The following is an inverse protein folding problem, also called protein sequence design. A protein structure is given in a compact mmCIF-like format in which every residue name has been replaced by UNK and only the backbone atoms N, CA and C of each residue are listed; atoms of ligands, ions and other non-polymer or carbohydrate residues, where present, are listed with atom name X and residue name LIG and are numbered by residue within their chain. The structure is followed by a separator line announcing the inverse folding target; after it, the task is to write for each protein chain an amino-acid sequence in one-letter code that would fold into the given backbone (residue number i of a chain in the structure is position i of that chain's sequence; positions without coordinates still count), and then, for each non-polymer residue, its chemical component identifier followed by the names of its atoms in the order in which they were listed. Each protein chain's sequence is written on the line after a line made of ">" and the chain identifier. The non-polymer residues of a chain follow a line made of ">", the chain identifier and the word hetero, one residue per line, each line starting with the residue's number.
data_IF_796889864250
#
_entry.id   IF_796889864250
#
_cell.length_a   1.000
_cell.length_b   1.000
_cell.length_c   1.000
_cell.angle_alpha   90.00
_cell.angle_beta   90.00
_cell.angle_gamma   90.00
#
_symmetry.space_group_name_H-M   'P 1'
#
loop_
_entity.id
_entity.type
_entity.pdbx_description
1 polymer ?
#
# COMPACT_ATOMS: atom_id res chain seq x y z
N UNK A 1 -14.67 9.67 2.84
CA UNK A 1 -14.65 9.54 1.56
C UNK A 1 -14.66 8.37 1.03
N UNK A 2 -13.84 7.47 1.48
CA UNK A 2 -13.39 6.44 0.52
C UNK A 2 -13.73 4.98 1.15
N UNK A 3 -13.86 4.97 2.85
CA UNK A 3 -14.74 3.93 3.44
C UNK A 3 -15.60 3.88 3.00
N UNK A 4 -16.73 4.92 2.30
CA UNK A 4 -18.12 4.48 2.07
C UNK A 4 -18.18 4.21 0.98
N UNK A 5 -17.31 4.42 0.29
CA UNK A 5 -17.00 3.90 -1.53
C UNK A 5 -16.60 2.50 -1.11
N UNK A 6 -15.85 2.59 -0.56
CA UNK A 6 -15.42 0.78 -0.58
C UNK A 6 -16.57 -0.20 0.12
N UNK A 7 -17.33 0.63 1.21
CA UNK A 7 -18.74 -0.71 1.82
C UNK A 7 -19.55 -0.77 0.72
N UNK A 8 -19.77 0.17 0.10
CA UNK A 8 -20.90 0.57 -1.15
C UNK A 8 -20.01 -0.76 -2.25
N UNK A 9 -19.07 -0.92 -2.37
CA UNK A 9 -18.56 -1.41 -3.72
C UNK A 9 -18.80 -3.18 -2.98
N UNK A 10 -18.84 -2.99 -2.01
CA UNK A 10 -18.63 -4.65 -0.71
C UNK A 10 -20.17 -4.88 -1.20
N UNK A 11 -21.13 -4.51 -0.46
CA UNK A 11 -22.25 -4.65 -0.49
C UNK A 11 -23.22 -4.73 -2.09
N UNK A 12 -22.29 -3.88 -3.19
CA UNK A 12 -22.83 -4.42 -4.32
C UNK A 12 -22.55 -5.49 -5.39
N UNK A 13 -21.48 -5.92 -4.72
CA UNK A 13 -20.91 -7.20 -4.93
C UNK A 13 -21.58 -8.14 -4.34
N UNK A 14 -21.84 -7.76 -2.90
CA UNK A 14 -22.51 -9.50 -2.38
C UNK A 14 -24.12 -9.05 -3.10
N UNK A 15 -24.38 -8.38 -3.68
CA UNK A 15 -26.17 -7.58 -4.06
C UNK A 15 -26.27 -8.97 -5.42
N UNK A 16 -27.76 -9.16 -5.62
CA UNK A 16 -27.96 -9.79 -7.32
C UNK A 16 -28.21 -9.59 -8.05
N UNK A 17 -27.92 -8.34 -8.58
CA UNK A 17 -27.30 -7.81 -9.40
C UNK A 17 -25.63 -7.66 -10.28
N UNK A 18 -24.65 -8.45 -9.29
CA UNK A 18 -23.35 -8.66 -9.77
C UNK A 18 -23.13 -10.31 -9.76
N UNK A 19 -23.82 -10.71 -8.69
CA UNK A 19 -24.57 -12.25 -8.76
C UNK A 19 -23.86 -13.00 -9.86
N UNK A 20 -24.32 -12.57 -11.36
CA UNK A 20 -24.13 -13.45 -12.33
C UNK A 20 -22.35 -13.87 -13.04
N UNK A 21 -21.49 -12.49 -12.43
CA UNK A 21 -20.67 -12.28 -12.87
C UNK A 21 -19.47 -12.39 -11.40
N UNK A 22 -19.73 -12.16 -10.37
CA UNK A 22 -18.75 -12.52 -9.06
C UNK A 22 -19.15 -13.21 -8.32
N UNK A 23 -20.59 -14.40 -8.28
CA UNK A 23 -20.62 -15.64 -7.69
C UNK A 23 -22.13 -15.07 -6.34
N UNK A 24 -21.65 -13.66 -5.93
CA UNK A 24 -22.57 -12.56 -5.18
C UNK A 24 -21.92 -13.36 -3.69
N UNK A 25 -22.67 -13.52 -2.59
CA UNK A 25 -22.25 -13.43 -1.44
C UNK A 25 -21.01 -15.29 -1.40
N UNK A 26 -21.31 -15.91 -2.24
CA UNK A 26 -20.65 -17.80 -2.42
C UNK A 26 -18.81 -17.09 -2.88
N UNK A 27 -19.00 -15.87 -3.49
CA UNK A 27 -17.88 -15.25 -4.16
C UNK A 27 -17.58 -16.25 -5.27
N UNK A 28 -16.22 -16.13 -5.60
CA UNK A 28 -15.78 -16.99 -6.98
C UNK A 28 -14.42 -18.24 -6.14
N UNK A 29 -15.20 -19.13 -6.64
CA UNK A 29 -13.90 -20.71 -6.16
C UNK A 29 -13.51 -20.88 -7.73
N UNK A 30 -12.62 -22.41 -7.51
CA UNK A 30 -11.71 -22.97 -8.11
C UNK A 30 -11.04 -21.86 -9.12
N UNK A 31 -10.54 -20.82 -8.75
CA UNK A 31 -9.03 -20.24 -9.43
C UNK A 31 -8.63 -21.09 -10.01
N UNK A 32 -8.58 -21.07 -11.55
CA UNK A 32 -7.32 -21.90 -12.32
C UNK A 32 -5.67 -21.47 -11.54
N UNK A 33 -4.87 -22.65 -11.24
CA UNK A 33 -3.66 -22.05 -10.91
C UNK A 33 -3.22 -21.33 -12.41
N UNK A 34 -2.32 -20.25 -11.83
CA UNK A 34 -1.44 -19.34 -13.21
C UNK A 34 -0.52 -20.49 -14.02
N UNK A 35 -0.58 -20.24 -15.34
CA UNK A 35 0.12 -21.10 -16.32
C UNK A 35 0.82 -19.73 -17.37
N UNK A 36 1.88 -20.39 -17.32
CA UNK A 36 3.04 -19.74 -18.17
C UNK A 36 2.93 -20.43 -19.10
N UNK A 37 2.19 -20.45 -20.15
CA UNK A 37 2.66 -20.70 -20.98
C UNK A 37 1.80 -22.65 -21.21
N UNK A 38 2.91 -23.70 -21.16
CA UNK A 38 2.76 -24.91 -20.72
C UNK A 38 2.67 -25.37 -19.67
N UNK A 39 3.38 -24.29 -18.64
CA UNK A 39 3.89 -25.22 -17.61
C UNK A 39 2.59 -24.35 -16.45
N UNK A 40 2.47 -25.14 -15.94
CA UNK A 40 0.99 -25.12 -14.49
C UNK A 40 1.59 -25.04 -13.10
N UNK A 41 1.42 -23.67 -12.68
CA UNK A 41 2.06 -23.57 -11.56
C UNK A 41 1.05 -24.14 -10.45
N UNK A 42 1.63 -25.27 -9.95
CA UNK A 42 0.74 -26.22 -9.37
C UNK A 42 1.71 -26.57 -8.21
N UNK A 43 3.00 -26.70 -7.45
CA UNK A 43 3.86 -26.53 -6.42
C UNK A 43 3.32 -24.99 -5.58
N UNK A 44 3.65 -25.19 -4.54
CA UNK A 44 3.65 -23.80 -3.64
C UNK A 44 4.78 -23.22 -3.72
N UNK A 45 6.49 -24.05 -4.21
CA UNK A 45 7.19 -22.91 -4.62
C UNK A 45 7.13 -21.94 -5.93
N UNK A 46 6.89 -22.42 -6.56
CA UNK A 46 6.44 -21.94 -8.27
C UNK A 46 5.21 -20.59 -8.03
N UNK A 47 4.17 -20.56 -7.00
CA UNK A 47 3.65 -19.33 -6.78
C UNK A 47 4.51 -18.49 -5.44
N UNK A 48 4.98 -19.17 -4.82
CA UNK A 48 6.17 -18.33 -4.42
C UNK A 48 7.53 -17.57 -4.94
N UNK A 49 7.77 -18.35 -6.37
CA UNK A 49 8.12 -17.33 -7.27
C UNK A 49 7.80 -16.33 -7.87
N UNK A 50 6.46 -16.48 -8.27
CA UNK A 50 5.33 -15.91 -8.66
C UNK A 50 5.39 -14.36 -8.07
N UNK A 51 4.71 -14.72 -6.91
CA UNK A 51 4.68 -13.38 -6.12
C UNK A 51 6.08 -12.45 -5.97
N UNK A 52 7.32 -13.46 -5.67
CA UNK A 52 8.71 -12.64 -5.54
C UNK A 52 8.58 -11.61 -7.05
N UNK A 53 8.67 -12.20 -7.87
CA UNK A 53 8.73 -11.99 -9.11
C UNK A 53 7.70 -10.01 -9.54
N UNK A 54 6.61 -10.72 -9.00
CA UNK A 54 5.99 -9.69 -8.91
C UNK A 54 5.99 -8.22 -8.01
N UNK A 55 6.25 -8.57 -6.95
CA UNK A 55 6.63 -7.94 -5.81
C UNK A 55 8.10 -7.22 -6.47
N UNK A 56 9.24 -7.77 -6.98
CA UNK A 56 10.50 -7.08 -7.90
C UNK A 56 10.23 -6.34 -9.16
N UNK A 57 8.54 -6.60 -9.70
CA UNK A 57 8.68 -5.97 -10.86
C UNK A 57 7.87 -4.74 -10.25
N UNK A 58 6.98 -4.44 -9.37
CA UNK A 58 6.55 -3.49 -8.90
C UNK A 58 7.42 -2.69 -8.49
N UNK A 59 8.23 -3.10 -7.54
CA UNK A 59 9.78 -2.17 -6.85
C UNK A 59 10.45 -1.42 -7.70
N UNK A 60 10.97 -2.17 -8.88
CA UNK A 60 11.49 -1.56 -10.20
C UNK A 60 10.49 -1.06 -11.04
N UNK A 61 9.29 -1.28 -10.76
CA UNK A 61 8.34 -0.21 -11.80
C UNK A 61 8.00 1.42 -10.55
N UNK A 62 8.04 1.25 -9.79
CA UNK A 62 8.01 2.39 -8.77
C UNK A 62 9.46 3.26 -8.48
N UNK A 63 10.14 2.11 -8.75
CA UNK A 63 11.74 3.51 -9.38
C UNK A 63 12.25 3.60 -10.02
N UNK A 64 11.66 2.96 -11.34
CA UNK A 64 11.79 3.67 -12.33
C UNK A 64 10.61 4.51 -12.80
N UNK A 65 9.48 5.41 -12.26
CA UNK A 65 8.51 5.59 -12.36
C UNK A 65 8.53 7.16 -11.66
N UNK A 66 9.42 6.96 -10.32
CA UNK A 66 10.08 7.77 -9.06
C UNK A 66 10.90 9.28 -10.00
N UNK A 67 11.79 8.32 -10.89
CA UNK A 67 12.95 8.85 -11.46
C UNK A 67 11.96 9.72 -13.20
N UNK A 68 11.67 9.21 -13.61
CA UNK A 68 10.40 9.66 -14.73
C UNK A 68 10.10 10.63 -14.25
N UNK A 69 9.85 11.58 -15.49
CA UNK A 69 8.95 12.69 -15.82
C UNK A 69 7.91 12.79 -15.00
N UNK A 70 6.41 11.56 -15.51
CA UNK A 70 5.58 12.00 -14.22
C UNK A 70 6.03 11.64 -12.93
N UNK A 71 7.01 10.66 -12.51
CA UNK A 71 6.97 11.19 -10.94
C UNK A 71 7.42 12.24 -10.20
N UNK A 72 8.18 13.22 -11.55
CA UNK A 72 8.53 14.65 -10.68
C UNK A 72 7.59 15.56 -10.95
N UNK A 73 6.33 15.48 -12.32
CA UNK A 73 5.15 16.05 -12.23
C UNK A 73 4.35 15.76 -10.74
N UNK A 74 4.21 14.74 -10.48
CA UNK A 74 3.53 14.42 -9.33
C UNK A 74 4.46 14.78 -7.86
N UNK A 75 5.29 15.37 -8.02
CA UNK A 75 6.22 15.75 -6.73
C UNK A 75 5.59 17.20 -6.41
N UNK A 76 5.97 17.44 -7.89
CA UNK A 76 6.15 18.99 -8.24
C UNK A 76 4.32 19.36 -7.71
N UNK A 77 3.31 18.61 -7.99
CA UNK A 77 2.06 19.08 -7.59
C UNK A 77 1.54 18.38 -6.02
N UNK A 78 2.05 17.72 -5.59
CA UNK A 78 2.03 17.71 -4.34
C UNK A 78 2.65 18.55 -3.52
N UNK A 79 3.87 19.62 -3.75
CA UNK A 79 4.09 20.62 -3.09
C UNK A 79 3.48 22.01 -3.27
N UNK A 80 3.18 22.01 -4.43
CA UNK A 80 2.17 23.42 -5.12
C UNK A 80 1.12 23.24 -6.05
N UNK A 81 -0.07 22.89 -6.00
CA UNK A 81 -0.82 22.85 -7.50
C UNK A 81 -1.05 23.45 -8.57
N UNK A 82 -0.84 24.88 -7.44
CA UNK A 82 -1.39 26.15 -8.76
C UNK A 82 0.01 26.69 -8.99
N UNK A 83 1.34 26.61 -8.79
CA UNK A 83 2.50 26.62 -9.06
C UNK A 83 2.52 25.89 -10.16
N UNK A 84 2.11 24.20 -9.65
CA UNK A 84 2.55 23.07 -11.00
C UNK A 84 1.81 23.36 -12.19
N UNK A 85 0.52 23.76 -12.19
CA UNK A 85 -0.01 24.27 -13.13
C UNK A 85 0.38 25.40 -13.96
N UNK A 86 0.56 26.43 -13.44
CA UNK A 86 1.42 27.57 -13.61
C UNK A 86 3.00 27.71 -15.06
N UNK A 87 3.53 26.15 -14.52
CA UNK A 87 4.49 25.74 -15.48
C UNK A 87 3.66 24.80 -16.21
N UNK A 88 2.50 24.80 -16.69
CA UNK A 88 2.00 24.23 -17.80
C UNK A 88 1.81 22.33 -17.58
N UNK A 89 1.84 21.76 -16.19
CA UNK A 89 1.42 20.45 -16.02
C UNK A 89 -0.01 20.58 -15.86
N UNK A 90 -0.51 19.30 -16.81
CA UNK A 90 -1.48 19.21 -16.72
C UNK A 90 -2.28 18.28 -15.53
N UNK A 91 -3.37 19.15 -14.10
CA UNK A 91 -3.29 18.74 -13.57
C UNK A 91 -4.54 17.45 -13.21
N UNK A 92 -5.34 17.20 -14.25
CA UNK A 92 -6.58 16.30 -14.64
C UNK A 92 -5.41 15.06 -14.83
N UNK A 93 -4.93 15.06 -16.40
CA UNK A 93 -4.31 13.77 -16.64
C UNK A 93 -3.20 13.36 -15.41
N UNK A 94 -2.63 13.98 -14.93
CA UNK A 94 -1.33 13.49 -13.86
C UNK A 94 -2.67 13.30 -12.37
N UNK A 95 -2.99 13.60 -12.15
CA UNK A 95 -4.15 12.88 -11.30
C UNK A 95 -4.87 11.72 -11.66
N UNK A 96 -5.63 11.71 -12.56
CA UNK A 96 -5.92 10.42 -13.02
C UNK A 96 -4.73 9.39 -13.44
N UNK A 97 -3.53 9.75 -13.95
CA UNK A 97 -2.38 8.63 -14.17
C UNK A 97 -2.07 8.81 -12.85
N UNK A 98 -1.99 9.13 -11.65
CA UNK A 98 -1.88 8.19 -10.01
C UNK A 98 -2.57 7.41 -9.40
N UNK A 99 -4.01 7.59 -10.09
CA UNK A 99 -4.71 6.75 -10.13
C UNK A 99 -5.04 5.53 -10.24
N UNK A 100 -4.59 5.74 -11.75
CA UNK A 100 -4.82 4.40 -12.66
C UNK A 100 -3.30 3.46 -12.34
N UNK A 101 -2.19 4.43 -11.95
CA UNK A 101 -1.06 3.67 -11.83
C UNK A 101 -1.28 2.79 -10.14
N UNK A 102 -1.47 3.21 -9.38
CA UNK A 102 -2.41 2.58 -7.96
C UNK A 102 -3.02 1.64 -8.31
N UNK A 103 -4.18 2.20 -8.85
CA UNK A 103 -5.26 0.76 -8.96
C UNK A 103 -4.46 -0.23 -10.04
N UNK A 104 -3.59 -0.23 -11.05
CA UNK A 104 -3.10 -1.46 -11.98
C UNK A 104 -2.15 -1.99 -10.85
N UNK A 105 -1.44 -1.21 -9.47
CA UNK A 105 -0.72 -1.97 -8.52
C UNK A 105 -1.24 -2.89 -7.75
N UNK A 106 -2.26 -2.35 -7.66
CA UNK A 106 -3.53 -3.13 -6.84
C UNK A 106 -4.29 -4.20 -7.61
N UNK A 107 -4.68 -4.10 -8.62
CA UNK A 107 -5.39 -4.76 -9.75
C UNK A 107 -4.14 -6.16 -9.70
N UNK A 108 -2.52 -5.91 -10.00
CA UNK A 108 -1.24 -7.30 -9.95
C UNK A 108 -1.75 -7.64 -8.68
N UNK A 109 -1.52 -7.18 -7.70
CA UNK A 109 -1.11 -7.79 -6.34
C UNK A 109 -2.66 -8.43 -5.72
N UNK A 110 -3.97 -8.11 -5.92
CA UNK A 110 -5.11 -8.78 -6.18
C UNK A 110 -5.07 -9.97 -7.06
N UNK A 111 -4.88 -9.97 -7.96
CA UNK A 111 -4.69 -10.94 -9.31
C UNK A 111 -3.57 -12.67 -8.46
N UNK A 112 -2.52 -11.79 -7.92
CA UNK A 112 -1.95 -13.01 -7.10
C UNK A 112 -1.99 -13.54 -6.10
N UNK A 113 -2.76 -12.87 -5.07
CA UNK A 113 -3.41 -12.97 -4.05
C UNK A 113 -4.57 -14.11 -4.60
N UNK A 114 -5.65 -14.14 -5.61
CA UNK A 114 -6.83 -14.89 -5.41
C UNK A 114 -5.58 -15.59 -5.99
N UNK A 115 -4.87 -16.10 -7.31
CA UNK A 115 -4.16 -17.20 -7.59
C UNK A 115 -3.68 -18.09 -6.12
N UNK A 116 -2.97 -17.33 -5.89
CA UNK A 116 -2.49 -17.94 -4.48
C UNK A 116 -3.51 -18.65 -3.56
N UNK A 117 -4.55 -18.04 -3.25
CA UNK A 117 -5.50 -18.88 -2.44
C UNK A 117 -6.89 -19.42 -3.03
N UNK A 118 -6.87 -19.41 -4.82
CA UNK A 118 -7.62 -20.29 -4.82
C UNK A 118 -9.30 -19.70 -4.78
N UNK A 119 -9.52 -19.58 -3.99
CA UNK A 119 -11.06 -19.07 -4.14
C UNK A 119 -10.81 -17.51 -3.05
N UNK A 120 -11.98 -16.67 -3.67
CA UNK A 120 -12.51 -15.25 -3.17
C UNK A 120 -13.38 -15.11 -2.26
N UNK A 121 -13.47 -14.58 -1.41
CA UNK A 121 -15.00 -14.79 -0.76
C UNK A 121 -14.93 -13.09 -0.53
N UNK A 122 -16.54 -12.00 -0.51
CA UNK A 122 -16.44 -11.12 -0.39
C UNK A 122 -16.62 -10.76 1.08
N UNK A 123 -16.70 -11.95 1.92
CA UNK A 123 -16.76 -11.31 3.62
C UNK A 123 -14.92 -11.63 4.04
N UNK A 124 -13.88 -12.15 3.37
CA UNK A 124 -12.58 -12.11 3.19
C UNK A 124 -11.90 -10.71 3.17
N UNK A 125 -13.15 -9.11 2.56
CA UNK A 125 -12.19 -8.54 2.82
C UNK A 125 -13.00 -7.24 3.27
N UNK A 126 -12.88 -7.14 4.49
CA UNK A 126 -13.48 -6.41 5.52
C UNK A 126 -12.53 -5.21 6.31
N UNK A 127 -13.51 -4.44 6.39
CA UNK A 127 -12.51 -3.17 6.92
C UNK A 127 -11.25 -3.17 7.93
N UNK A 128 -11.33 -4.49 8.75
CA UNK A 128 -10.18 -4.80 9.83
C UNK A 128 -9.25 -4.73 8.70
N UNK A 129 -9.13 -5.52 7.73
CA UNK A 129 -8.12 -5.94 6.39
C UNK A 129 -7.35 -4.47 6.14
N UNK A 130 -8.37 -3.60 5.44
CA UNK A 130 -7.67 -2.42 5.32
C UNK A 130 -6.67 -1.43 6.12
N UNK A 131 -7.70 -1.24 7.18
CA UNK A 131 -7.03 -0.75 8.55
C UNK A 131 -5.55 -1.72 8.86
N UNK A 132 -5.55 -2.49 8.57
CA UNK A 132 -4.03 -3.50 8.96
C UNK A 132 -3.38 -3.15 8.12
N UNK A 133 -4.08 -2.95 6.96
CA UNK A 133 -2.55 -2.73 5.59
C UNK A 133 -2.37 -1.40 5.60
N UNK A 134 -3.03 -0.31 5.96
CA UNK A 134 -2.73 0.71 6.14
C UNK A 134 -1.47 0.93 7.82
N UNK A 135 -1.96 0.20 8.53
CA UNK A 135 -1.07 0.27 10.02
C UNK A 135 0.58 -0.16 9.62
N UNK A 136 0.29 -1.58 8.22
CA UNK A 136 1.47 -2.09 7.84
C UNK A 136 2.45 -1.41 6.85
N UNK A 137 1.81 0.13 6.37
CA UNK A 137 2.40 1.19 5.76
C UNK A 137 2.84 2.20 7.05
N UNK A 138 2.32 2.23 7.51
CA UNK A 138 2.39 3.57 8.69
C UNK A 138 3.86 3.11 9.50
N UNK A 139 3.52 1.54 9.83
CA UNK A 139 4.97 1.40 10.76
C UNK A 139 6.47 1.05 9.54
N UNK A 140 6.04 0.56 8.38
CA UNK A 140 6.96 0.91 7.57
C UNK A 140 7.51 2.12 7.47
N UNK A 141 6.75 3.10 7.46
CA UNK A 141 7.29 4.78 6.79
C UNK A 141 6.72 4.53 5.29
N UNK A 142 5.91 5.92 5.58
CA UNK A 142 5.30 6.48 3.91
C UNK A 142 6.29 6.85 3.05
N UNK A 143 6.21 6.42 1.82
CA UNK A 143 6.89 6.88 0.70
C UNK A 143 8.15 6.15 0.81
N UNK A 144 8.54 4.95 1.42
CA UNK A 144 9.97 4.54 1.66
C UNK A 144 9.86 2.95 1.24
N UNK A 145 9.57 2.57 0.07
CA UNK A 145 9.93 0.96 -0.48
C UNK A 145 10.58 0.03 0.49
N UNK A 146 11.69 0.43 1.00
CA UNK A 146 12.80 -0.53 1.78
C UNK A 146 12.12 -0.33 3.44
N UNK A 147 11.21 0.28 3.42
CA UNK A 147 10.74 0.97 5.04
C UNK A 147 9.07 0.08 4.85
N UNK A 148 8.05 0.01 3.44
CA UNK A 148 6.71 -0.51 3.79
C UNK A 148 7.45 -2.76 3.87
N UNK A 149 8.28 -3.00 3.21
CA UNK A 149 9.04 -4.25 3.02
C UNK A 149 9.35 -4.82 4.64
N UNK A 150 9.70 -4.09 5.54
CA UNK A 150 10.43 -4.19 6.22
C UNK A 150 8.83 -3.99 7.46
N UNK A 151 8.16 -3.23 7.26
CA UNK A 151 6.95 -2.81 8.48
C UNK A 151 6.01 -4.35 7.85
N UNK A 152 6.11 -4.75 6.63
CA UNK A 152 5.07 -6.28 6.28
C UNK A 152 5.68 -7.19 6.80
N UNK A 153 7.38 -7.13 7.06
CA UNK A 153 7.69 -8.55 7.24
C UNK A 153 7.54 -8.12 9.07
N UNK A 154 7.66 -7.51 9.77
CA UNK A 154 7.63 -7.09 11.18
C UNK A 154 6.16 -7.58 11.46
N UNK A 155 4.68 -6.51 10.98
CA UNK A 155 3.38 -6.69 11.28
C UNK A 155 2.94 -8.20 10.78
N UNK A 156 3.87 -8.99 9.71
CA UNK A 156 3.34 -10.05 9.00
C UNK A 156 3.74 -11.74 9.78
N UNK A 157 4.99 -11.01 10.09
CA UNK A 157 5.87 -11.78 11.20
C UNK A 157 5.51 -11.95 12.31
N UNK A 158 5.21 -10.77 12.95
CA UNK A 158 4.93 -10.58 14.56
C UNK A 158 3.99 -12.09 14.63
N UNK A 159 2.80 -12.02 14.44
CA UNK A 159 1.55 -12.87 14.88
C UNK A 159 1.63 -14.13 14.34
N UNK A 160 2.73 -14.50 13.48
CA UNK A 160 2.91 -15.85 13.07
C UNK A 160 3.67 -16.71 14.40
N UNK A 161 4.46 -15.43 14.92
CA UNK A 161 5.29 -15.92 16.04
C UNK A 161 4.80 -15.98 17.40
N UNK A 162 3.80 -15.14 17.56
CA UNK A 162 2.84 -14.77 18.37
C UNK A 162 2.00 -15.24 18.43
N UNK A 163 1.53 -16.92 17.39
CA UNK A 163 0.33 -17.43 16.90
C UNK A 163 -0.86 -17.99 18.15
N UNK A 164 -0.06 -18.53 18.58
CA UNK A 164 -0.77 -19.11 20.36
C UNK A 164 -1.16 -17.77 21.18
N UNK A 165 -1.29 -16.79 20.77
CA UNK A 165 -1.64 -15.62 21.71
C UNK A 165 -2.62 -14.78 20.86
N UNK A 166 -3.33 -15.39 19.76
CA UNK A 166 -4.33 -15.02 18.50
C UNK A 166 -5.05 -14.01 19.16
N UNK A 167 -5.73 -14.25 20.50
CA UNK A 167 -6.49 -13.18 20.65
C UNK A 167 -6.29 -11.92 21.26
N UNK A 168 -5.13 -11.70 21.78
CA UNK A 168 -3.95 -10.69 21.95
C UNK A 168 -3.55 -9.66 20.58
N UNK A 169 -4.00 -10.49 18.96
CA UNK A 169 -3.60 -9.98 18.48
C UNK A 169 -3.20 -8.08 17.86
N UNK A 170 -4.94 -7.96 18.41
CA UNK A 170 -5.12 -6.49 17.95
C UNK A 170 -4.44 -5.42 18.86
N UNK A 171 -4.20 -6.14 20.21
CA UNK A 171 -3.65 -5.04 21.40
C UNK A 171 -2.29 -5.04 20.88
N UNK A 172 -1.91 -6.38 20.60
CA UNK A 172 -0.16 -6.43 19.97
C UNK A 172 -0.19 -4.83 18.55
N UNK A 173 -1.09 -5.33 17.83
CA UNK A 173 -1.49 -4.14 16.39
C UNK A 173 -1.19 -2.95 17.31
N UNK A 174 -2.44 -2.70 17.93
CA UNK A 174 -2.32 -1.22 18.46
C UNK A 174 -1.04 -0.96 19.57
N UNK A 175 -0.75 -1.41 20.44
CA UNK A 175 0.51 -1.19 21.02
C UNK A 175 2.05 -0.95 20.09
N UNK A 176 2.14 -1.87 18.86
CA UNK A 176 3.60 -1.67 18.10
C UNK A 176 2.94 -0.73 16.97
N UNK A 177 1.82 -0.01 16.73
CA UNK A 177 1.52 1.36 16.43
C UNK A 177 1.57 2.55 17.21
N UNK A 178 1.58 2.56 18.62
CA UNK A 178 1.73 3.20 19.81
C UNK A 178 3.28 3.51 19.77
N UNK A 179 4.20 2.94 19.64
CA UNK A 179 5.43 2.10 19.91
C UNK A 179 6.27 3.13 18.49
N UNK A 180 5.71 2.41 17.87
CA UNK A 180 6.31 3.08 16.41
C UNK A 180 5.66 4.77 16.34
N UNK A 181 4.89 4.86 16.42
CA UNK A 181 4.44 6.66 17.16
C UNK A 181 5.53 7.21 17.48
N UNK A 182 5.66 6.79 18.76
CA UNK A 182 6.85 7.51 19.91
C UNK A 182 8.17 7.07 19.53
N UNK A 183 8.64 6.22 19.60
CA UNK A 183 9.88 5.51 18.67
C UNK A 183 10.64 6.57 17.51
N UNK A 184 10.03 6.39 16.42
CA UNK A 184 10.30 6.52 14.99
C UNK A 184 8.95 7.45 14.19
N UNK A 185 8.31 8.03 14.66
CA UNK A 185 7.60 8.99 13.85
C UNK A 185 7.50 8.75 12.00
N UNK A 186 8.89 8.44 11.40
CA UNK A 186 9.01 8.51 10.05
C UNK A 186 9.29 7.11 9.63
N UNK A 187 9.03 6.18 10.31
CA UNK A 187 9.31 4.73 9.90
C UNK A 187 10.03 3.82 10.55
N UNK A 188 9.88 2.11 10.05
CA UNK A 188 11.78 1.26 10.28
C UNK A 188 12.21 2.23 9.27
N UNK A 189 12.44 2.67 8.17
CA UNK A 189 13.08 3.19 7.23
C UNK A 189 12.37 4.23 6.43
N UNK A 190 12.91 5.40 6.98
CA UNK A 190 12.95 6.51 6.49
C UNK A 190 13.11 6.84 5.06
N UNK A 191 11.70 7.86 4.52
CA UNK A 191 12.96 7.93 2.88
C UNK A 191 13.28 9.11 3.41
N UNK A 192 14.39 9.82 2.72
CA UNK A 192 15.59 10.46 2.61
C UNK A 192 14.79 12.01 2.76
N UNK A 193 13.93 12.03 2.23
CA UNK A 193 13.23 13.21 2.00
C UNK A 193 12.03 13.97 2.85
N UNK A 194 11.65 12.81 3.73
CA UNK A 194 10.69 12.92 4.70
C UNK A 194 11.02 12.93 5.98
N UNK A 195 12.59 12.79 5.88
CA UNK A 195 13.42 13.40 7.08
C UNK A 195 13.75 14.81 7.06
N UNK A 196 13.70 15.04 6.39
CA UNK A 196 14.31 16.83 5.47
C UNK A 196 13.21 17.61 5.79
N UNK A 197 12.00 17.37 5.37
CA UNK A 197 10.83 18.17 5.72
C UNK A 197 10.58 18.49 7.18
N UNK A 198 10.62 17.06 8.17
CA UNK A 198 10.63 17.26 9.53
C UNK A 198 11.46 18.39 10.33
N UNK A 199 13.02 17.69 9.79
CA UNK A 199 14.02 18.56 10.10
C UNK A 199 14.46 19.75 9.72
N UNK A 200 13.97 19.91 8.52
CA UNK A 200 14.20 21.26 7.86
C UNK A 200 13.23 22.56 8.66
N UNK A 201 12.10 22.10 9.33
CA UNK A 201 11.26 22.66 10.28
C UNK A 201 12.03 23.41 11.33
N UNK A 202 12.33 21.94 12.29
CA UNK A 202 13.34 22.40 13.37
C UNK A 202 14.43 23.10 13.30
N UNK A 203 15.55 23.36 12.06
CA UNK A 203 16.27 23.57 11.60
C UNK A 203 16.19 25.65 11.32
N UNK A 204 15.03 25.89 11.05
CA UNK A 204 14.31 26.73 10.35
C UNK A 204 14.24 27.62 11.41
N UNK A 205 13.31 26.99 12.31
CA UNK A 205 13.10 27.84 13.37
C UNK A 205 13.78 27.75 14.34
N UNK A 206 14.87 26.94 14.38
CA UNK A 206 15.97 27.43 15.50
C UNK A 206 16.73 28.54 14.87
N UNK A 207 16.98 28.16 13.45
CA UNK A 207 18.08 30.17 12.54
C UNK A 207 17.05 30.97 13.00
N UNK A 208 15.70 30.94 12.88
CA UNK A 208 14.85 32.10 12.98
C UNK A 208 14.97 33.26 14.43
N UNK A 209 14.89 31.77 15.05
CA UNK A 209 15.14 32.25 16.70
C UNK A 209 16.47 32.33 17.29
N UNK A 210 17.42 32.40 16.23
CA UNK A 210 18.93 32.85 16.29
C UNK A 210 19.23 34.18 16.31
N UNK A 211 17.93 34.54 15.24
CA UNK A 211 17.95 35.99 14.26
C UNK A 211 17.63 36.83 14.67
N UNK A 212 16.53 36.39 15.43
CA UNK A 212 15.54 37.35 16.03
C UNK A 212 15.90 37.60 17.50
N UNK A 213 17.10 37.09 18.12
CA UNK A 213 18.14 37.52 19.30
C UNK A 213 19.26 38.25 19.20
N UNK A 214 19.44 38.43 17.86
CA UNK A 214 20.54 39.55 17.80
C UNK A 214 20.16 40.82 17.33
#
# INVERSE_FOLDING_TARGET
>A
ATLGFGEIIRILVLSDFLRPWLGGAQGAGNIPNPVIGSFQMVEPQHIYYLILAGCGLVVFMSLRLRDSRLGRAWMAMREDEDVAQAMGINLVATKLLAFATGAGFSALSGAIFVSKIGSVYPHSFNVMISINVICLIIVGGIGSIPGVIVGAAALVGLPELLREFAEYRFLVYGAALVAMMLLRPEGLWPEARHKLELHGEENGAAEAETATAT
#
